data_IF_296645968667
#
_entry.id   IF_296645968667
#
_cell.length_a   1.000
_cell.length_b   1.000
_cell.length_c   1.000
_cell.angle_alpha   90.00
_cell.angle_beta   90.00
_cell.angle_gamma   90.00
#
_symmetry.space_group_name_H-M   'P 1'
#
loop_
_entity.id
_entity.type
_entity.pdbx_description
1 polymer ?
#
# COMPACT_ATOMS: atom_id res chain seq x y z
N UNK A 1 -1.66 51.11 3.14
CA UNK A 1 -1.51 49.94 2.32
C UNK A 1 -1.09 48.29 2.98
N UNK A 2 -2.08 47.78 3.36
CA UNK A 2 -1.47 46.26 3.69
C UNK A 2 -1.36 44.99 2.65
N UNK A 3 -0.20 44.50 3.14
CA UNK A 3 0.20 43.59 1.87
C UNK A 3 -0.76 42.47 1.85
N UNK A 4 -1.46 42.78 0.65
CA UNK A 4 -2.24 40.89 0.24
C UNK A 4 -1.24 39.57 0.45
N UNK A 5 -1.50 38.86 1.44
CA UNK A 5 -0.81 37.77 1.82
C UNK A 5 -1.48 36.84 0.07
N UNK A 6 -0.54 36.07 -0.10
CA UNK A 6 -1.42 35.00 -1.18
C UNK A 6 -1.90 33.99 -0.73
N UNK A 7 -3.47 34.15 -0.79
CA UNK A 7 -4.09 32.92 -0.35
C UNK A 7 -3.27 31.92 -1.19
N UNK A 8 -2.83 31.17 -0.79
CA UNK A 8 -2.72 29.32 -0.86
C UNK A 8 -3.94 29.34 -0.94
N UNK A 9 -4.28 29.26 -2.42
CA UNK A 9 -5.76 28.64 -3.14
C UNK A 9 -5.64 26.98 -3.39
N UNK A 10 -5.91 26.31 -2.04
CA UNK A 10 -5.81 25.14 -2.51
C UNK A 10 -6.03 24.27 -3.94
N UNK A 11 -5.45 23.44 -4.74
CA UNK A 11 -5.75 22.94 -5.68
C UNK A 11 -7.72 22.32 -5.62
N UNK A 12 -7.79 22.67 -7.12
CA UNK A 12 -9.36 22.41 -6.96
C UNK A 12 -9.75 21.72 -6.80
N UNK A 13 -10.78 21.18 -5.93
CA UNK A 13 -11.57 20.81 -5.13
C UNK A 13 -12.40 19.57 -5.86
N UNK A 14 -12.81 19.75 -6.90
CA UNK A 14 -13.53 18.68 -8.31
C UNK A 14 -13.16 17.89 -8.59
N UNK A 15 -13.49 16.95 -7.97
CA UNK A 15 -14.39 15.35 -7.73
C UNK A 15 -13.45 14.28 -8.58
N UNK A 16 -11.85 14.45 -8.62
CA UNK A 16 -11.25 13.41 -8.85
C UNK A 16 -9.83 12.92 -8.03
N UNK A 17 -9.58 14.20 -7.72
CA UNK A 17 -7.96 13.59 -6.82
C UNK A 17 -8.57 13.32 -5.63
N UNK A 18 -9.85 13.08 -4.86
CA UNK A 18 -10.39 12.78 -3.43
C UNK A 18 -10.60 10.93 -3.90
N UNK A 19 -11.11 10.78 -5.16
CA UNK A 19 -10.97 9.22 -5.20
C UNK A 19 -9.79 8.49 -4.38
N UNK A 20 -8.56 9.65 -5.13
CA UNK A 20 -7.03 8.87 -4.90
C UNK A 20 -6.45 8.93 -3.84
N UNK A 21 -7.01 10.20 -3.07
CA UNK A 21 -7.09 10.34 -1.50
C UNK A 21 -7.23 9.24 -0.75
N UNK A 22 -8.88 8.73 -0.79
CA UNK A 22 -9.76 7.81 0.20
C UNK A 22 -8.85 7.14 -0.33
N UNK A 23 -8.59 6.43 -1.57
CA UNK A 23 -7.84 5.12 -1.57
C UNK A 23 -6.30 4.97 -0.97
N UNK A 24 -5.58 6.10 -1.52
CA UNK A 24 -4.29 6.16 -0.04
C UNK A 24 -5.04 6.14 1.08
N UNK A 25 -5.72 6.78 1.59
CA UNK A 25 -6.03 6.73 3.18
C UNK A 25 -6.55 5.16 3.51
N UNK A 26 -7.22 4.45 2.79
CA UNK A 26 -8.03 3.06 2.74
C UNK A 26 -6.88 2.22 2.84
N UNK A 27 -5.71 2.08 1.85
CA UNK A 27 -4.91 1.26 1.65
C UNK A 27 -3.79 1.44 2.83
N UNK A 28 -3.50 2.96 3.35
CA UNK A 28 -2.59 3.21 4.33
C UNK A 28 -3.30 2.18 5.58
N UNK A 29 -4.23 2.73 6.22
CA UNK A 29 -5.15 2.07 6.76
C UNK A 29 -5.08 0.18 7.13
N UNK A 30 -5.41 -0.08 5.93
CA UNK A 30 -5.29 -1.46 5.85
C UNK A 30 -4.00 -2.20 6.06
N UNK A 31 -2.94 -1.48 5.71
CA UNK A 31 -1.64 -1.70 5.89
C UNK A 31 -0.81 -1.76 7.11
N UNK A 32 -1.46 -0.45 7.57
CA UNK A 32 -1.39 -0.43 8.82
C UNK A 32 -1.82 -2.03 9.90
N UNK A 33 -3.03 -1.32 9.67
CA UNK A 33 -4.11 -2.55 10.48
C UNK A 33 -2.86 -3.90 10.18
N UNK A 34 -2.80 -4.20 9.40
CA UNK A 34 -2.24 -5.67 9.22
C UNK A 34 -1.00 -5.73 9.53
N UNK A 35 -0.12 -4.83 9.39
CA UNK A 35 1.23 -4.93 10.17
C UNK A 35 0.95 -4.76 11.76
N UNK A 36 0.21 -4.01 12.41
CA UNK A 36 0.11 -4.14 13.82
C UNK A 36 -0.73 -5.79 14.05
N UNK A 37 -1.31 -5.87 13.12
CA UNK A 37 -2.03 -7.45 13.87
C UNK A 37 -0.53 -8.88 13.64
N UNK A 38 0.09 -8.73 12.88
CA UNK A 38 1.31 -9.20 12.23
C UNK A 38 2.24 -8.84 13.44
N UNK A 39 2.57 -7.37 14.59
CA UNK A 39 3.74 -7.37 15.13
C UNK A 39 3.02 -7.72 16.65
N UNK A 40 1.66 -7.45 16.55
CA UNK A 40 1.37 -8.18 18.31
C UNK A 40 0.43 -9.50 18.14
N UNK A 41 0.23 -9.90 17.02
CA UNK A 41 -0.50 -11.49 17.16
C UNK A 41 0.21 -12.42 16.22
N UNK A 42 1.61 -12.25 16.42
CA UNK A 42 2.59 -13.41 14.88
C UNK A 42 2.02 -14.51 15.63
N UNK A 43 1.84 -15.24 16.58
CA UNK A 43 1.34 -16.75 16.67
C UNK A 43 0.15 -17.15 16.38
N UNK A 44 -0.52 -16.47 16.44
CA UNK A 44 -1.92 -16.51 15.86
C UNK A 44 -2.44 -16.31 14.59
N UNK A 45 -1.20 -15.15 13.94
CA UNK A 45 -0.92 -15.29 12.14
C UNK A 45 -0.67 -16.52 11.59
N UNK A 46 0.34 -16.97 12.53
CA UNK A 46 1.34 -18.42 11.50
C UNK A 46 0.76 -19.22 12.13
N UNK A 47 0.04 -19.43 13.17
CA UNK A 47 -1.06 -20.48 13.27
C UNK A 47 -2.08 -20.94 12.06
N UNK A 48 -2.63 -19.78 12.09
CA UNK A 48 -3.73 -19.88 10.45
C UNK A 48 -3.09 -20.24 9.59
N UNK A 49 -1.98 -19.10 8.89
CA UNK A 49 -1.28 -19.25 8.18
C UNK A 49 -0.93 -20.92 7.71
N UNK A 50 0.05 -21.23 8.52
CA UNK A 50 0.64 -22.66 8.77
C UNK A 50 -0.43 -23.52 8.68
N UNK A 51 -1.65 -23.31 9.63
CA UNK A 51 -2.58 -24.58 9.58
C UNK A 51 -1.86 -25.66 10.71
N UNK A 52 -0.82 -24.87 11.46
CA UNK A 52 -0.33 -26.00 12.73
C UNK A 52 -0.60 -25.02 13.65
N UNK A 53 -0.52 -26.10 15.20
CA UNK A 53 -0.58 -25.98 16.21
C UNK A 53 0.88 -24.78 17.05
N UNK A 54 0.45 -23.87 17.81
CA UNK A 54 1.21 -22.77 17.88
C UNK A 54 2.56 -23.34 18.87
N UNK A 55 2.22 -24.39 18.98
CA UNK A 55 3.74 -25.13 19.83
C UNK A 55 4.93 -25.54 17.91
N UNK A 56 4.01 -25.98 17.23
CA UNK A 56 4.97 -26.30 16.26
C UNK A 56 5.65 -25.15 15.06
N UNK A 57 5.72 -23.36 15.93
CA UNK A 57 6.10 -22.56 15.25
C UNK A 57 7.26 -21.81 15.93
N UNK A 58 7.84 -21.72 15.21
CA UNK A 58 9.64 -21.60 15.53
C UNK A 58 9.48 -20.08 15.95
N UNK A 59 10.77 -19.88 16.78
CA UNK A 59 10.90 -18.41 17.02
C UNK A 59 11.49 -17.65 16.17
N UNK A 60 12.30 -17.80 15.07
CA UNK A 60 12.95 -17.56 13.85
C UNK A 60 11.65 -16.59 13.40
N UNK A 61 10.29 -18.00 12.77
CA UNK A 61 9.47 -17.47 12.13
C UNK A 61 7.99 -16.54 12.81
N UNK A 62 8.39 -16.42 13.93
CA UNK A 62 7.86 -15.30 14.93
C UNK A 62 8.54 -13.89 14.75
N UNK A 63 9.94 -14.01 14.91
CA UNK A 63 10.66 -12.77 14.89
C UNK A 63 10.15 -12.16 13.02
N UNK A 64 10.73 -13.16 12.50
CA UNK A 64 10.37 -12.54 11.36
C UNK A 64 8.83 -12.06 10.74
N UNK A 65 7.97 -12.34 11.11
CA UNK A 65 6.77 -11.86 11.41
C UNK A 65 6.64 -11.10 11.37
N UNK A 66 6.79 -10.54 13.07
CA UNK A 66 6.92 -9.04 13.78
C UNK A 66 7.59 -7.78 12.99
N UNK A 67 9.27 -8.66 12.30
CA UNK A 67 9.52 -7.32 11.61
C UNK A 67 9.40 -6.93 10.11
N UNK A 68 8.26 -7.70 9.71
CA UNK A 68 7.28 -7.88 8.23
C UNK A 68 6.00 -7.13 9.16
N UNK A 69 5.68 -7.27 10.32
CA UNK A 69 4.78 -6.29 10.69
C UNK A 69 4.92 -4.90 10.60
N UNK A 70 6.05 -4.62 11.47
CA UNK A 70 6.47 -3.37 11.85
C UNK A 70 7.38 -2.77 10.27
N UNK A 71 7.85 -3.17 9.47
CA UNK A 71 7.66 -2.57 7.76
C UNK A 71 6.52 -2.42 7.80
N UNK A 72 5.45 -3.20 7.10
CA UNK A 72 4.13 -2.80 7.07
C UNK A 72 3.67 -1.61 7.56
N UNK A 73 3.81 -1.38 9.20
CA UNK A 73 3.36 -0.20 9.61
C UNK A 73 4.26 0.93 9.52
N UNK A 74 5.05 0.85 8.62
CA UNK A 74 6.50 2.05 8.40
C UNK A 74 5.69 2.37 7.17
N UNK A 75 5.74 1.39 6.24
CA UNK A 75 5.39 1.46 4.99
C UNK A 75 3.78 2.22 4.82
N UNK A 76 2.78 1.35 5.22
CA UNK A 76 1.38 2.30 5.66
C UNK A 76 1.61 3.32 5.71
N UNK A 77 1.85 3.72 7.07
CA UNK A 77 2.32 5.44 7.57
C UNK A 77 2.66 5.94 6.21
N UNK A 78 3.90 5.38 5.58
CA UNK A 78 4.91 6.37 4.33
C UNK A 78 3.49 6.57 3.70
N UNK A 79 2.60 5.65 2.95
CA UNK A 79 1.56 5.72 2.45
C UNK A 79 0.37 6.99 2.08
N UNK A 80 0.71 6.57 4.00
CA UNK A 80 -0.80 7.79 4.06
C UNK A 80 -0.08 9.29 4.11
N UNK A 81 1.01 9.71 4.21
CA UNK A 81 1.59 10.76 3.96
C UNK A 81 0.85 11.50 2.65
N UNK A 82 1.14 10.52 1.38
CA UNK A 82 0.21 10.91 0.22
C UNK A 82 -0.85 11.24 -0.19
N UNK A 83 -2.38 11.27 1.09
CA UNK A 83 -3.26 11.20 1.63
C UNK A 83 -3.68 13.24 1.41
N UNK A 84 -2.73 13.71 1.63
CA UNK A 84 -2.25 15.29 1.81
C UNK A 84 -2.22 15.69 0.14
N UNK A 85 -3.28 17.17 0.05
CA UNK A 85 -3.12 17.98 -1.03
C UNK A 85 -1.61 18.53 -1.03
N UNK A 86 -0.79 18.38 -0.82
CA UNK A 86 0.54 19.53 -0.91
C UNK A 86 0.50 19.09 -1.96
N UNK A 87 1.69 19.86 -2.65
CA UNK A 87 1.51 19.71 -3.84
C UNK A 87 2.68 18.72 -4.41
N UNK A 88 3.40 18.48 -3.18
CA UNK A 88 4.93 17.40 -3.41
C UNK A 88 4.25 16.15 -3.07
N UNK A 89 3.14 16.39 -2.42
CA UNK A 89 2.56 14.63 -2.40
C UNK A 89 1.59 14.23 -3.45
N UNK A 90 0.92 15.23 -4.34
CA UNK A 90 0.33 15.18 -5.69
C UNK A 90 1.28 14.68 -6.92
N UNK A 91 2.47 15.12 -6.99
CA UNK A 91 3.47 15.33 -8.09
C UNK A 91 4.07 13.98 -7.56
N UNK A 92 4.07 12.87 -6.39
CA UNK A 92 4.55 11.94 -6.36
C UNK A 92 3.73 10.50 -6.42
N UNK A 93 2.55 10.89 -6.16
CA UNK A 93 1.35 9.79 -6.02
C UNK A 93 1.79 9.20 -6.84
N UNK A 94 2.01 9.72 -8.39
CA UNK A 94 1.92 8.38 -9.63
C UNK A 94 2.99 7.46 -9.42
N UNK A 95 4.71 8.21 -8.66
CA UNK A 95 5.51 7.24 -9.01
C UNK A 95 5.39 6.36 -8.07
N UNK A 96 4.71 6.71 -6.43
CA UNK A 96 4.85 5.59 -5.37
C UNK A 96 3.51 4.68 -5.87
N UNK A 97 2.35 4.99 -6.84
CA UNK A 97 1.59 3.65 -7.52
C UNK A 97 2.92 2.56 -8.12
N UNK A 98 3.13 3.45 -9.35
CA UNK A 98 4.20 2.29 -9.69
C UNK A 98 5.38 1.72 -8.68
N UNK A 99 5.80 2.24 -8.18
CA UNK A 99 6.71 1.59 -7.07
C UNK A 99 6.25 0.37 -6.18
N UNK A 100 4.85 0.55 -5.56
CA UNK A 100 4.03 -0.36 -5.48
C UNK A 100 3.70 -1.26 -6.19
N UNK A 101 3.16 -0.86 -7.17
CA UNK A 101 2.85 -1.86 -8.42
C UNK A 101 3.93 -2.89 -8.83
N UNK A 102 5.36 -2.34 -9.29
CA UNK A 102 6.41 -3.18 -9.25
C UNK A 102 7.00 -3.79 -8.32
N UNK A 103 6.20 -3.75 -6.77
CA UNK A 103 6.55 -4.62 -6.02
C UNK A 103 5.62 -5.67 -5.85
N UNK A 104 4.50 -5.63 -6.12
CA UNK A 104 2.93 -6.45 -6.35
C UNK A 104 3.32 -7.56 -7.30
N UNK A 105 3.80 -6.68 -8.65
CA UNK A 105 4.08 -7.88 -9.66
C UNK A 105 5.50 -8.11 -9.43
N UNK A 106 6.56 -8.20 -8.83
CA UNK A 106 7.38 -9.01 -7.99
C UNK A 106 6.88 -10.24 -6.86
N UNK A 107 6.25 -9.53 -6.41
CA UNK A 107 5.74 -10.62 -4.93
C UNK A 107 4.81 -11.25 -5.14
N UNK A 108 4.03 -11.22 -5.84
CA UNK A 108 3.31 -12.35 -6.33
C UNK A 108 3.34 -13.26 -6.83
N UNK A 109 4.18 -13.49 -8.32
CA UNK A 109 4.32 -14.54 -8.66
C UNK A 109 5.67 -15.25 -7.84
N UNK A 110 6.34 -14.53 -7.29
CA UNK A 110 7.42 -15.35 -6.14
C UNK A 110 6.70 -16.06 -5.43
N UNK A 111 5.23 -15.05 -4.91
CA UNK A 111 4.80 -16.60 -3.80
C UNK A 111 3.74 -17.18 -4.71
N UNK A 112 2.97 -17.16 -5.90
CA UNK A 112 3.24 -18.43 -6.98
C UNK A 112 3.69 -19.78 -6.67
N UNK A 113 5.21 -19.29 -7.66
CA UNK A 113 6.15 -19.75 -7.66
C UNK A 113 6.72 -20.94 -6.86
N UNK A 114 6.84 -20.28 -5.51
CA UNK A 114 7.01 -20.75 -4.06
C UNK A 114 5.57 -22.10 -3.78
N UNK A 115 4.45 -21.52 -4.12
CA UNK A 115 3.34 -22.23 -3.48
C UNK A 115 3.29 -23.62 -4.97
N UNK A 116 3.66 -23.64 -6.21
CA UNK A 116 3.98 -24.45 -7.36
C UNK A 116 5.42 -25.32 -7.33
N UNK A 117 6.32 -25.01 -6.65
CA UNK A 117 7.43 -25.58 -7.37
C UNK A 117 8.43 -25.77 -5.83
N UNK A 118 7.96 -25.23 -4.90
CA UNK A 118 8.84 -25.42 -3.59
C UNK A 118 7.74 -26.39 -2.21
N UNK A 119 8.15 -27.48 -1.83
CA UNK A 119 7.77 -27.78 -0.77
C UNK A 119 8.27 -26.96 0.81
N UNK A 120 7.78 -26.04 0.82
CA UNK A 120 7.53 -25.54 1.93
C UNK A 120 7.03 -25.83 3.17
N UNK A 121 7.23 -25.13 4.79
CA UNK A 121 6.46 -25.15 6.04
C UNK A 121 5.20 -24.49 5.80
N UNK A 122 4.66 -23.58 5.00
CA UNK A 122 3.87 -23.15 4.50
C UNK A 122 2.66 -24.20 3.68
N UNK A 123 1.94 -24.08 4.10
CA UNK A 123 0.70 -24.89 2.63
C UNK A 123 0.71 -23.83 1.64
N UNK A 124 0.35 -24.77 0.22
CA UNK A 124 0.12 -24.16 -0.75
C UNK A 124 -1.31 -23.19 -1.01
N UNK A 125 -2.41 -23.88 -0.51
CA UNK A 125 -3.37 -23.23 -0.09
C UNK A 125 -3.59 -21.64 0.41
N UNK A 126 -2.71 -21.47 1.79
CA UNK A 126 -1.89 -20.74 2.33
C UNK A 126 -1.20 -19.39 1.34
N UNK A 127 -0.10 -19.86 0.64
CA UNK A 127 0.27 -18.99 -0.13
C UNK A 127 -0.52 -18.73 -1.63
N UNK A 128 -1.18 -19.22 -1.63
CA UNK A 128 -2.48 -18.77 -2.86
C UNK A 128 -3.32 -18.05 -2.61
N UNK A 129 -3.79 -18.27 -1.33
CA UNK A 129 -4.85 -17.18 -0.59
C UNK A 129 -4.35 -15.90 -0.72
N UNK A 130 -2.66 -15.51 0.12
CA UNK A 130 -1.97 -14.50 -0.07
C UNK A 130 -1.50 -13.95 -1.32
N UNK A 131 -1.72 -14.52 -2.25
CA UNK A 131 -1.36 -14.14 -3.65
C UNK A 131 -2.85 -13.65 -4.35
N UNK A 132 -3.91 -14.13 -3.97
CA UNK A 132 -5.51 -14.11 -4.19
C UNK A 132 -5.81 -12.43 -3.44
N UNK A 133 -5.56 -12.12 -2.34
CA UNK A 133 -5.80 -11.13 -1.92
C UNK A 133 -4.84 -10.24 -2.07
N UNK A 134 -3.41 -9.68 -3.16
CA UNK A 134 -2.86 -8.91 -3.54
C UNK A 134 -3.70 -8.45 -4.73
N UNK A 135 -3.92 -9.33 -5.55
CA UNK A 135 -4.94 -9.24 -6.98
C UNK A 135 -5.66 -8.14 -6.97
N UNK A 136 -6.66 -8.26 -5.89
CA UNK A 136 -7.67 -6.63 -6.29
C UNK A 136 -6.78 -5.41 -6.03
N UNK A 137 -6.09 -5.56 -5.39
CA UNK A 137 -4.98 -4.08 -5.04
C UNK A 137 -4.25 -3.83 -6.83
N UNK A 138 -3.61 -5.30 -7.21
CA UNK A 138 -2.86 -5.00 -8.76
C UNK A 138 -3.73 -4.22 -9.36
N UNK A 139 -5.04 -4.66 -9.36
CA UNK A 139 -5.75 -4.44 -10.43
C UNK A 139 -6.52 -2.92 -9.99
N UNK A 140 -6.63 -3.09 -8.85
CA UNK A 140 -6.71 -0.82 -8.62
C UNK A 140 -5.81 -0.39 -8.89
N UNK A 141 -4.38 -0.73 -8.48
CA UNK A 141 -3.38 0.12 -9.50
C UNK A 141 -3.35 0.49 -10.89
N UNK A 142 -3.46 -1.15 -11.64
CA UNK A 142 -3.21 -0.86 -12.93
C UNK A 142 -4.43 -0.16 -13.60
N UNK A 143 -5.68 0.03 -13.40
CA UNK A 143 -6.78 0.69 -13.48
C UNK A 143 -6.26 2.01 -13.51
N UNK A 144 -5.80 2.06 -11.93
CA UNK A 144 -5.85 4.15 -11.64
C UNK A 144 -4.78 4.09 -13.31
N UNK A 145 -3.81 3.38 -12.90
CA UNK A 145 -2.41 4.45 -13.93
C UNK A 145 -3.01 4.28 -15.41
N UNK A 146 -3.76 3.30 -15.79
CA UNK A 146 -3.91 3.37 -17.21
C UNK A 146 -4.89 3.77 -17.49
N UNK A 147 -6.54 3.46 -16.69
CA UNK A 147 -7.12 4.08 -17.46
C UNK A 147 -7.39 5.50 -16.55
N UNK A 148 -6.92 5.87 -15.42
CA UNK A 148 -7.55 7.27 -15.20
C UNK A 148 -6.50 7.41 -14.74
N UNK A 149 -5.39 8.03 -15.67
CA UNK A 149 -4.25 9.29 -15.19
C UNK A 149 -4.54 10.22 -14.73
N UNK A 150 -5.42 11.02 -14.78
CA UNK A 150 -6.59 12.27 -14.91
C UNK A 150 -6.36 12.41 -13.31
N UNK A 151 -6.58 10.96 -12.75
CA UNK A 151 -6.68 10.83 -11.27
C UNK A 151 -5.31 11.61 -10.62
N UNK A 152 -4.10 11.56 -11.07
CA UNK A 152 -2.95 11.67 -10.47
C UNK A 152 -2.90 13.47 -10.21
N UNK A 153 -3.70 14.18 -11.04
CA UNK A 153 -4.07 15.56 -10.98
C UNK A 153 -2.68 15.83 -11.36
N UNK A 154 -2.35 17.41 -12.07
CA UNK A 154 -0.82 17.79 -12.33
C UNK A 154 -1.36 19.49 -11.93
N UNK A 155 -0.30 20.01 -10.99
CA UNK A 155 -0.46 21.29 -10.43
C UNK A 155 -0.23 22.05 -11.47
N UNK A 156 -0.87 22.76 -11.52
CA UNK A 156 -0.76 23.65 -12.68
C UNK A 156 -0.19 25.51 -12.32
N UNK A 157 1.18 25.55 -12.12
CA UNK A 157 1.68 26.72 -12.07
C UNK A 157 0.51 27.92 -12.17
N UNK A 158 -0.55 28.64 -11.99
CA UNK A 158 -0.93 29.66 -12.72
C UNK A 158 -0.03 30.44 -13.14
N UNK A 159 0.05 30.59 -14.45
CA UNK A 159 0.88 31.48 -14.81
C UNK A 159 0.25 32.85 -14.11
N UNK A 160 1.17 33.68 -13.94
CA UNK A 160 0.58 35.31 -13.21
C UNK A 160 0.49 35.89 -14.63
N UNK A 161 -0.55 35.92 -15.00
CA UNK A 161 -1.46 37.05 -15.37
C UNK A 161 -0.61 38.22 -15.59
N UNK A 162 0.28 38.93 -15.93
CA UNK A 162 1.00 40.27 -16.28
C UNK A 162 0.36 40.65 -17.66
#
# INVERSE_FOLDING_TARGET
MSPHAPSLQGANPSSSSDVLRGAFAFESAITVAAGSYFLFFPRHYLGRMLGTTATQITTTALQMTQQWGAANIFVGGAVGLYVSNSRVAVESRKMVYRYILGWELLFVPMVVCQALMMEGGIPRSSLLATAGQIMPFIAWRTFALLCKPEWFGSYQKRKKAE
#
